data_IF_173342922892
#
_entry.id   IF_173342922892
#
_cell.length_a   1.000
_cell.length_b   1.000
_cell.length_c   1.000
_cell.angle_alpha   90.00
_cell.angle_beta   90.00
_cell.angle_gamma   90.00
#
_symmetry.space_group_name_H-M   'P 1'
#
loop_
_entity.id
_entity.type
_entity.pdbx_description
1 polymer ?
#
# COMPACT_ATOMS: atom_id res chain seq x y z
N UNK A 1 -20.56 -3.99 -8.13
CA UNK A 1 -20.14 -2.92 -8.23
C UNK A 1 -18.75 -2.56 -7.25
N UNK A 2 -17.67 -2.24 -7.95
CA UNK A 2 -16.49 -2.11 -7.81
C UNK A 2 -16.23 -0.62 -7.01
N UNK A 3 -15.55 -0.81 -5.41
CA UNK A 3 -15.45 0.37 -4.62
C UNK A 3 -13.56 0.28 -4.57
N UNK A 4 -13.61 1.28 -4.83
CA UNK A 4 -11.76 1.74 -4.61
C UNK A 4 -11.26 2.18 -3.25
N UNK A 5 -10.28 1.71 -2.49
CA UNK A 5 -9.69 2.10 -1.14
C UNK A 5 -8.64 2.50 -1.44
N UNK A 6 -8.62 3.56 -0.48
CA UNK A 6 -7.28 4.50 -0.20
C UNK A 6 -7.13 4.44 0.95
N UNK A 7 -5.33 4.41 1.35
CA UNK A 7 -5.05 4.43 2.97
C UNK A 7 -4.02 5.40 2.89
N UNK A 8 -4.61 6.24 4.16
CA UNK A 8 -4.08 7.78 4.09
C UNK A 8 -2.67 7.31 4.74
N UNK A 9 -1.71 8.28 3.87
CA UNK A 9 -0.21 7.99 4.04
C UNK A 9 0.42 6.76 2.72
N UNK A 10 -0.77 6.45 2.27
CA UNK A 10 0.00 5.11 1.36
C UNK A 10 -0.48 6.21 -0.07
N UNK A 11 -0.29 7.13 -0.22
CA UNK A 11 -1.03 7.80 -1.66
C UNK A 11 -0.29 7.54 -3.13
N UNK A 12 -0.55 6.85 -3.80
CA UNK A 12 0.46 6.93 -4.89
C UNK A 12 0.85 8.44 -5.13
N UNK A 13 1.30 8.55 -6.09
CA UNK A 13 1.36 9.74 -7.13
C UNK A 13 0.82 10.21 -8.00
N UNK A 14 0.32 8.75 -8.73
CA UNK A 14 -0.94 8.79 -10.08
C UNK A 14 -2.08 8.64 -9.21
N UNK A 15 -3.09 8.78 -9.72
CA UNK A 15 -4.57 8.83 -9.47
C UNK A 15 -4.55 7.04 -9.34
N UNK A 16 -4.28 6.44 -8.88
CA UNK A 16 -4.53 4.75 -8.76
C UNK A 16 -4.64 5.02 -7.30
N UNK A 17 -5.91 4.06 -6.80
CA UNK A 17 -6.01 3.77 -5.72
C UNK A 17 -5.28 2.58 -4.96
N UNK A 18 -4.77 2.19 -3.64
CA UNK A 18 -4.23 1.45 -3.05
C UNK A 18 -4.48 0.08 -3.70
N UNK A 19 -6.11 -0.15 -3.43
CA UNK A 19 -6.89 -1.50 -3.39
C UNK A 19 -8.11 -0.95 -3.92
N UNK A 20 -8.71 -1.94 -4.27
CA UNK A 20 -10.24 -2.02 -4.99
C UNK A 20 -10.73 -3.41 -4.13
N UNK A 21 -12.21 -3.11 -4.17
CA UNK A 21 -13.12 -4.51 -3.60
C UNK A 21 -14.14 -4.60 -4.55
N UNK A 22 -14.07 -6.01 -5.04
CA UNK A 22 -15.45 -6.17 -6.02
C UNK A 22 -15.57 -7.74 -5.56
N UNK A 23 -16.81 -7.62 -5.27
CA UNK A 23 -17.92 -8.68 -4.32
C UNK A 23 -17.47 -8.72 -2.70
N UNK A 24 -16.99 -10.13 -2.89
CA UNK A 24 -16.71 -10.29 -1.35
C UNK A 24 -14.62 -10.26 -1.38
N UNK A 25 -14.35 -10.44 -2.67
CA UNK A 25 -12.81 -10.38 -3.02
C UNK A 25 -12.19 -8.61 -3.05
N UNK A 26 -11.05 -8.54 -1.81
CA UNK A 26 -10.07 -7.26 -2.06
C UNK A 26 -8.93 -7.90 -3.39
N UNK A 27 -8.49 -6.99 -4.06
CA UNK A 27 -7.50 -7.06 -4.76
C UNK A 27 -6.38 -5.76 -4.65
N UNK A 28 -5.30 -5.60 -4.32
CA UNK A 28 -4.61 -4.62 -3.87
C UNK A 28 -3.54 -4.31 -5.22
N UNK A 29 -3.37 -2.90 -5.28
CA UNK A 29 -2.20 -2.60 -6.10
C UNK A 29 -1.27 -2.99 -5.92
N UNK A 30 0.17 -2.50 -6.47
CA UNK A 30 1.36 -2.63 -5.48
C UNK A 30 1.29 -2.13 -4.75
N UNK A 31 2.19 -3.00 -3.24
CA UNK A 31 2.51 -2.31 -2.11
C UNK A 31 4.14 -2.08 -2.06
N UNK A 32 4.42 -0.97 -1.64
CA UNK A 32 5.99 -0.78 -1.45
C UNK A 32 5.96 -0.53 -0.36
N UNK A 33 7.24 -0.67 -0.32
CA UNK A 33 8.67 -1.04 1.26
C UNK A 33 8.61 0.58 1.86
N UNK A 34 8.06 1.42 1.24
CA UNK A 34 8.26 2.77 1.78
C UNK A 34 7.99 2.88 3.09
N UNK A 35 8.47 3.67 4.21
CA UNK A 35 7.73 4.19 5.13
C UNK A 35 6.99 4.96 4.65
N UNK A 36 5.28 5.02 5.53
CA UNK A 36 4.39 5.34 5.51
C UNK A 36 3.89 6.89 5.60
N UNK A 37 5.37 7.11 6.89
CA UNK A 37 5.68 8.51 7.57
C UNK A 37 6.04 9.12 6.36
N UNK A 38 7.27 9.06 6.42
CA UNK A 38 8.60 9.87 5.41
C UNK A 38 8.79 9.39 4.29
N UNK A 39 7.84 8.36 3.80
CA UNK A 39 7.95 8.10 2.13
C UNK A 39 9.36 7.44 1.79
N UNK A 40 10.85 7.13 2.55
CA UNK A 40 11.71 6.98 2.48
C UNK A 40 11.61 5.27 2.49
N UNK A 41 12.32 4.78 1.45
CA UNK A 41 12.91 3.27 0.85
C UNK A 41 13.85 2.89 1.81
N UNK A 42 13.68 1.84 3.09
CA UNK A 42 15.11 1.65 3.80
C UNK A 42 16.17 1.08 2.95
N UNK A 43 17.18 0.74 3.20
CA UNK A 43 18.36 0.18 3.20
C UNK A 43 18.27 -1.22 2.94
N UNK A 44 18.01 -1.44 3.92
CA UNK A 44 17.63 -2.83 4.28
C UNK A 44 16.47 -3.39 4.23
N UNK A 45 16.90 -4.77 3.44
CA UNK A 45 15.86 -5.78 3.27
C UNK A 45 15.06 -6.51 3.86
N UNK A 46 15.59 -6.75 5.43
CA UNK A 46 14.62 -6.85 6.30
C UNK A 46 13.29 -5.92 6.49
N UNK A 47 14.08 -4.40 6.71
CA UNK A 47 13.08 -3.15 7.17
C UNK A 47 12.44 -2.86 5.71
N UNK A 48 12.55 -3.36 4.75
CA UNK A 48 11.71 -2.88 3.30
C UNK A 48 10.30 -4.11 3.39
N UNK A 49 10.95 -5.55 3.87
CA UNK A 49 10.33 -6.29 4.12
C UNK A 49 8.92 -6.12 5.06
N UNK A 50 9.67 -5.76 6.20
CA UNK A 50 8.79 -5.38 7.59
C UNK A 50 7.48 -4.20 7.24
N UNK A 51 8.19 -2.97 6.46
CA UNK A 51 7.28 -1.92 5.83
C UNK A 51 6.23 -2.88 4.80
N UNK A 52 7.26 -3.17 4.08
CA UNK A 52 5.67 -4.02 2.86
C UNK A 52 4.53 -4.48 3.51
N UNK A 53 4.69 -5.47 4.53
CA UNK A 53 3.66 -6.17 5.63
C UNK A 53 2.88 -5.49 5.94
N UNK A 54 3.41 -4.31 6.89
CA UNK A 54 2.79 -3.02 7.80
C UNK A 54 1.96 -2.49 6.50
N UNK A 55 2.47 -2.19 5.85
CA UNK A 55 1.59 -1.43 4.66
C UNK A 55 0.40 -1.73 4.26
N UNK A 56 0.74 -3.60 3.74
CA UNK A 56 -0.43 -4.51 3.31
C UNK A 56 -1.76 -4.60 4.92
N UNK A 57 -1.19 -4.28 5.74
CA UNK A 57 -2.17 -4.48 6.88
C UNK A 57 -3.09 -3.39 7.49
N UNK A 58 -2.91 -2.13 6.70
CA UNK A 58 -3.20 -0.81 7.28
C UNK A 58 -4.17 -0.67 5.94
#
# INVERSE_FOLDING_TARGET
>A
MRKSISVKGLSHRHPVPNACRIGSMVFSGAVHAVNPITHDLPSEMADQSANLFANMRA
#
